data_IF_337413876384
#
_entry.id   IF_337413876384
#
_cell.length_a   1.000
_cell.length_b   1.000
_cell.length_c   1.000
_cell.angle_alpha   90.00
_cell.angle_beta   90.00
_cell.angle_gamma   90.00
#
_symmetry.space_group_name_H-M   'P 1'
#
loop_
_entity.id
_entity.type
_entity.pdbx_description
1 polymer ?
#
# COMPACT_ATOMS: atom_id res chain seq x y z
N UNK A 1 8.03 21.94 -4.84
CA UNK A 1 7.82 21.79 -3.79
C UNK A 1 7.13 19.99 -3.60
N UNK A 2 6.27 19.59 -4.53
CA UNK A 2 6.34 18.04 -4.70
C UNK A 2 7.34 17.09 -4.53
N UNK A 3 8.49 17.85 -5.55
CA UNK A 3 9.33 16.79 -5.12
C UNK A 3 10.36 16.82 -4.18
N UNK A 4 10.57 17.79 -3.38
CA UNK A 4 11.20 17.81 -2.16
C UNK A 4 10.77 17.68 -0.76
N UNK A 5 9.18 17.60 -0.93
CA UNK A 5 8.32 16.90 0.16
C UNK A 5 8.35 15.03 -0.18
N UNK A 6 8.77 14.98 -1.45
CA UNK A 6 8.94 12.78 -1.13
C UNK A 6 10.34 12.66 -0.66
N UNK A 7 9.90 11.57 0.73
CA UNK A 7 11.04 11.46 2.02
C UNK A 7 11.54 10.42 1.23
N UNK A 8 11.39 10.00 0.25
CA UNK A 8 12.04 8.21 -0.92
C UNK A 8 12.72 9.00 -2.00
N UNK A 9 12.87 10.73 -2.34
CA UNK A 9 12.76 10.70 -3.81
C UNK A 9 12.46 9.96 -4.76
N UNK A 10 11.10 9.52 -4.52
CA UNK A 10 10.65 8.84 -4.98
C UNK A 10 10.26 9.97 -6.79
N UNK A 11 9.82 10.84 -6.20
CA UNK A 11 9.41 12.05 -7.30
C UNK A 11 10.33 13.30 -7.46
N UNK A 12 10.27 12.60 -9.11
CA UNK A 12 11.60 13.14 -10.10
C UNK A 12 11.29 14.47 -11.03
N UNK A 13 11.72 15.07 -11.39
CA UNK A 13 11.38 16.13 -12.30
C UNK A 13 11.32 15.47 -13.90
N UNK A 14 10.69 16.24 -14.65
CA UNK A 14 10.39 14.95 -15.70
C UNK A 14 10.65 16.43 -16.98
N UNK A 15 9.91 15.98 -18.09
CA UNK A 15 9.45 16.68 -18.92
C UNK A 15 8.33 16.00 -20.41
N UNK A 16 7.27 16.66 -19.70
CA UNK A 16 5.77 16.03 -20.91
C UNK A 16 5.85 16.78 -22.28
N UNK A 17 5.40 16.58 -22.91
CA UNK A 17 4.61 17.17 -24.20
C UNK A 17 3.05 17.13 -24.47
N UNK A 18 2.76 18.18 -24.37
CA UNK A 18 1.45 18.57 -24.38
C UNK A 18 0.89 19.80 -25.40
N UNK A 19 0.27 19.52 -26.19
CA UNK A 19 -0.32 19.80 -27.38
C UNK A 19 1.09 20.98 -28.15
N UNK A 20 1.94 19.64 -28.21
CA UNK A 20 3.30 20.56 -29.40
C UNK A 20 3.99 21.35 -28.37
N UNK A 21 3.87 21.68 -27.11
CA UNK A 21 4.70 22.09 -26.26
C UNK A 21 5.07 21.80 -25.42
N UNK A 22 6.27 21.55 -24.61
CA UNK A 22 7.40 20.79 -24.06
C UNK A 22 7.17 21.40 -22.59
N UNK A 23 6.66 21.08 -21.61
CA UNK A 23 6.19 21.26 -20.13
C UNK A 23 6.91 21.08 -19.00
N UNK A 24 7.36 21.37 -18.03
CA UNK A 24 7.87 21.08 -17.02
C UNK A 24 7.12 20.28 -16.03
N UNK A 25 7.00 19.02 -15.49
CA UNK A 25 6.38 18.22 -14.91
C UNK A 25 7.23 17.05 -14.09
N UNK A 26 6.66 16.66 -13.05
CA UNK A 26 7.30 15.54 -12.64
C UNK A 26 6.78 13.99 -12.87
N UNK A 27 7.80 12.75 -12.48
CA UNK A 27 7.53 11.64 -12.88
C UNK A 27 8.08 10.85 -11.41
N UNK A 28 6.68 10.03 -11.20
CA UNK A 28 6.74 9.38 -9.89
C UNK A 28 7.53 7.90 -10.17
N UNK A 29 8.39 7.38 -9.44
CA UNK A 29 9.30 6.08 -9.21
C UNK A 29 8.27 5.64 -8.60
N UNK A 30 7.26 4.51 -9.11
CA UNK A 30 6.26 3.51 -8.32
C UNK A 30 7.60 2.30 -7.35
N UNK A 31 8.23 1.93 -7.84
CA UNK A 31 9.28 1.04 -7.13
C UNK A 31 9.76 1.32 -6.07
N UNK A 32 10.12 2.84 -5.77
CA UNK A 32 10.49 3.63 -4.86
C UNK A 32 9.40 4.05 -4.49
N UNK A 33 8.54 4.64 -4.91
CA UNK A 33 7.19 5.15 -3.82
C UNK A 33 6.83 4.22 -2.88
N UNK A 34 6.14 4.46 -1.45
CA UNK A 34 5.34 4.13 -0.47
C UNK A 34 4.12 4.54 -0.32
N UNK A 35 3.52 5.43 -1.41
CA UNK A 35 2.17 5.59 -1.44
C UNK A 35 1.38 6.49 -0.25
N UNK A 36 2.54 7.81 0.44
CA UNK A 36 2.02 7.86 1.42
C UNK A 36 1.20 9.54 1.54
N UNK A 37 1.10 9.37 0.12
CA UNK A 37 0.28 11.02 -0.48
C UNK A 37 0.92 12.29 -0.07
N UNK A 38 2.44 12.17 0.53
CA UNK A 38 3.23 13.63 1.26
C UNK A 38 3.10 14.54 -0.31
N UNK A 39 3.24 14.45 -1.55
CA UNK A 39 3.56 14.69 -2.74
C UNK A 39 2.16 15.48 -2.98
N UNK A 40 1.04 14.83 -3.03
CA UNK A 40 -0.53 15.43 -3.07
C UNK A 40 -0.85 16.66 -2.16
N UNK A 41 -0.35 16.17 -1.18
CA UNK A 41 -0.31 18.08 0.21
C UNK A 41 -0.19 18.47 -0.50
N UNK A 42 1.30 18.73 -1.10
CA UNK A 42 2.12 19.79 -1.07
C UNK A 42 2.15 20.51 -2.87
N UNK A 43 1.09 19.27 -3.63
CA UNK A 43 1.08 19.63 -5.20
C UNK A 43 -0.20 19.25 -5.51
N UNK A 44 -1.31 20.40 -5.69
CA UNK A 44 -2.58 19.45 -6.05
C UNK A 44 -2.90 19.03 -7.54
N UNK A 45 -1.63 19.38 -8.12
CA UNK A 45 -1.49 19.22 -9.54
C UNK A 45 -1.42 17.76 -9.74
N UNK A 46 -0.37 16.91 -8.40
CA UNK A 46 -0.43 15.37 -8.70
C UNK A 46 -1.85 14.54 -8.48
N UNK A 47 -2.11 13.91 -9.83
CA UNK A 47 -2.99 12.93 -9.99
C UNK A 47 -3.30 11.62 -8.78
N UNK A 48 -3.48 12.33 -7.81
CA UNK A 48 -3.47 11.17 -6.68
C UNK A 48 -5.07 11.32 -6.51
N UNK A 49 -6.05 11.94 -6.54
CA UNK A 49 -7.25 12.28 -6.37
C UNK A 49 -8.31 12.79 -7.50
N UNK A 50 -8.04 11.29 -8.73
CA UNK A 50 -8.78 10.65 -10.29
C UNK A 50 -9.78 10.25 -9.80
N UNK A 51 -11.25 11.01 -9.70
CA UNK A 51 -12.62 10.12 -9.23
C UNK A 51 -12.48 9.16 -10.61
N UNK A 52 -11.81 9.20 -11.56
CA UNK A 52 -12.49 8.14 -12.85
C UNK A 52 -11.34 7.07 -12.65
N UNK A 53 -10.36 7.42 -12.19
CA UNK A 53 -9.31 6.49 -11.92
C UNK A 53 -8.79 5.99 -10.89
N UNK A 54 -9.59 6.52 -9.53
CA UNK A 54 -9.35 6.27 -8.29
C UNK A 54 -9.65 4.83 -8.21
N UNK A 55 -9.15 4.03 -7.45
CA UNK A 55 -9.36 2.95 -6.78
C UNK A 55 -9.07 2.60 -5.19
N UNK A 56 -9.86 1.27 -4.62
CA UNK A 56 -9.21 1.04 -3.47
C UNK A 56 -8.23 -0.15 -3.38
N UNK A 57 -7.47 0.18 -2.63
CA UNK A 57 -6.71 -1.26 -1.89
C UNK A 57 -7.26 -1.74 -1.02
N UNK A 58 -6.32 -3.36 -0.79
CA UNK A 58 -7.27 -3.65 0.64
C UNK A 58 -5.68 -4.68 0.91
N UNK A 59 -5.53 -4.30 1.89
CA UNK A 59 -4.44 -4.77 2.97
C UNK A 59 -4.87 -5.49 4.17
N UNK A 60 -4.56 -6.58 3.89
CA UNK A 60 -4.65 -7.84 5.21
C UNK A 60 -3.79 -7.76 6.28
N UNK A 61 -4.26 -8.07 7.82
CA UNK A 61 -3.07 -8.23 8.71
C UNK A 61 -2.83 -6.95 9.96
N UNK A 62 -1.51 -6.57 10.22
CA UNK A 62 -1.55 -5.36 10.82
C UNK A 62 -1.64 -5.10 12.32
N UNK A 63 -0.77 -6.05 12.55
CA UNK A 63 -0.67 -6.32 14.28
C UNK A 63 0.94 -5.54 14.93
N UNK A 64 0.79 -4.66 15.47
CA UNK A 64 1.60 -3.29 16.10
C UNK A 64 2.10 -4.04 17.19
N UNK A 65 1.55 -4.56 18.19
CA UNK A 65 1.38 -5.10 19.82
C UNK A 65 2.83 -5.89 19.36
N UNK A 66 3.77 -5.81 20.08
CA UNK A 66 5.26 -6.69 19.92
C UNK A 66 5.05 -7.67 21.82
N UNK A 67 3.73 -7.45 22.53
CA UNK A 67 4.19 -7.56 23.85
C UNK A 67 4.21 -9.35 24.15
N UNK A 68 3.77 -10.10 22.87
CA UNK A 68 3.62 -11.63 22.69
C UNK A 68 4.01 -11.82 21.42
N UNK A 69 4.40 -11.62 20.76
CA UNK A 69 5.23 -11.93 19.25
C UNK A 69 5.58 -10.65 18.67
N UNK A 70 6.55 -10.64 17.23
CA UNK A 70 6.96 -9.63 16.88
C UNK A 70 5.73 -8.64 16.05
N UNK A 71 5.72 -7.79 15.83
CA UNK A 71 4.94 -6.56 15.22
C UNK A 71 4.87 -7.23 13.46
N UNK A 72 3.35 -7.43 13.17
CA UNK A 72 2.99 -8.29 11.56
C UNK A 72 2.57 -7.05 10.83
N UNK A 73 2.51 -6.22 9.73
CA UNK A 73 2.74 -5.32 9.22
C UNK A 73 1.52 -6.01 8.25
N UNK A 74 0.71 -4.89 8.07
CA UNK A 74 -0.71 -5.38 6.79
C UNK A 74 0.42 -5.61 5.55
N UNK A 75 -0.36 -6.45 4.70
CA UNK A 75 0.30 -7.04 3.12
C UNK A 75 -0.25 -6.34 2.34
N UNK A 76 0.04 -6.37 1.48
CA UNK A 76 -1.22 -5.94 -0.03
C UNK A 76 -1.48 -7.19 -0.62
N UNK A 77 -2.92 -7.14 -0.38
CA UNK A 77 -3.58 -8.31 -1.41
C UNK A 77 -4.37 -8.56 -2.16
N UNK A 78 -5.24 -7.04 -2.57
CA UNK A 78 -5.76 -6.54 -3.67
C UNK A 78 -5.13 -5.64 -4.14
N UNK A 79 -4.52 -4.89 -5.07
CA UNK A 79 -3.53 -3.74 -5.02
C UNK A 79 -4.68 -2.69 -5.56
N UNK A 80 -5.79 -3.30 -6.45
CA UNK A 80 -7.12 -1.97 -7.18
C UNK A 80 -7.98 -2.50 -7.33
N UNK A 81 -9.42 -2.22 -6.99
CA UNK A 81 -10.34 -2.50 -6.91
C UNK A 81 -11.34 -0.85 -7.49
N UNK A 82 -12.23 -0.74 -8.16
CA UNK A 82 -12.58 0.25 -9.07
C UNK A 82 -13.80 1.03 -7.65
N UNK A 83 -13.02 2.11 -7.50
CA UNK A 83 -14.05 3.14 -6.24
C UNK A 83 -15.68 3.62 -7.15
N UNK A 84 -16.28 2.27 -7.13
CA UNK A 84 -17.66 2.34 -7.11
C UNK A 84 -18.59 2.34 -6.14
N UNK A 85 -18.90 3.94 -5.97
CA UNK A 85 -20.06 4.48 -5.51
C UNK A 85 -21.70 4.29 -5.96
N UNK A 86 -22.50 3.66 -4.97
CA UNK A 86 -22.18 4.24 -4.00
C UNK A 86 -22.20 3.48 -2.48
N UNK A 87 -21.48 1.74 -2.81
CA UNK A 87 -21.82 0.88 -1.90
C UNK A 87 -20.78 0.38 -2.32
N UNK A 88 -19.65 0.45 -3.29
CA UNK A 88 -18.63 0.02 -3.52
C UNK A 88 -19.21 -2.05 -3.89
N UNK A 89 -19.56 -2.20 -4.10
CA UNK A 89 -20.20 -4.20 -4.52
C UNK A 89 -18.94 -4.65 -4.53
N UNK A 90 -17.87 -4.17 -5.32
CA UNK A 90 -16.08 -5.36 -5.74
C UNK A 90 -15.69 -4.96 -4.01
N UNK A 91 -15.17 -4.35 -3.66
CA UNK A 91 -14.71 -4.05 -2.11
C UNK A 91 -15.53 -4.93 -0.68
N UNK A 92 -16.73 -4.58 -0.96
CA UNK A 92 -17.70 -4.99 0.14
C UNK A 92 -17.33 -6.51 0.08
N UNK A 93 -17.79 -7.58 -1.47
CA UNK A 93 -17.62 -8.55 -1.57
C UNK A 93 -16.16 -9.17 -1.61
N UNK A 94 -14.80 -8.15 -1.88
CA UNK A 94 -13.92 -9.15 -1.50
C UNK A 94 -13.33 -9.06 -0.17
N UNK A 95 -13.76 -7.79 0.97
CA UNK A 95 -13.36 -7.77 2.52
C UNK A 95 -14.49 -9.17 2.82
N UNK A 96 -15.76 -9.31 2.58
CA UNK A 96 -16.59 -10.36 2.94
C UNK A 96 -16.09 -11.96 2.97
N UNK A 97 -15.32 -12.01 1.71
CA UNK A 97 -14.51 -13.74 1.44
C UNK A 97 -13.78 -13.37 2.44
N UNK A 98 -12.58 -12.56 2.83
CA UNK A 98 -11.34 -12.55 3.58
C UNK A 98 -12.17 -12.74 5.03
N UNK A 99 -13.11 -12.40 5.40
CA UNK A 99 -13.96 -12.53 6.84
C UNK A 99 -14.52 -13.75 7.13
N UNK A 100 -15.09 -14.17 5.89
CA UNK A 100 -15.82 -15.16 5.89
C UNK A 100 -14.95 -16.65 6.01
N UNK A 101 -13.52 -16.57 5.43
CA UNK A 101 -12.38 -17.50 5.06
C UNK A 101 -11.66 -17.52 6.73
N UNK A 102 -11.16 -16.32 7.10
CA UNK A 102 -10.99 -16.02 8.91
C UNK A 102 -11.46 -16.34 9.41
N UNK A 103 -13.41 -16.42 9.62
CA UNK A 103 -13.99 -17.27 10.48
C UNK A 103 -14.50 -18.61 10.55
N UNK A 104 -14.34 -19.14 9.29
CA UNK A 104 -14.19 -20.67 9.58
C UNK A 104 -12.79 -21.54 9.76
N UNK A 105 -11.54 -20.88 9.73
CA UNK A 105 -10.66 -21.11 10.08
C UNK A 105 -9.77 -20.72 11.41
N UNK A 106 -9.80 -19.66 11.43
CA UNK A 106 -9.17 -18.62 12.49
C UNK A 106 -9.35 -19.34 13.96
N UNK A 107 -8.40 -19.95 14.97
CA UNK A 107 -7.90 -20.14 16.39
C UNK A 107 -8.91 -19.59 17.32
N UNK A 108 -9.32 -19.92 18.26
CA UNK A 108 -10.08 -18.71 19.62
C UNK A 108 -8.94 -17.53 19.96
N UNK A 109 -9.41 -16.82 19.71
CA UNK A 109 -7.93 -15.13 19.87
C UNK A 109 -6.96 -15.09 18.71
N UNK A 110 -7.01 -15.60 17.56
CA UNK A 110 -6.29 -15.91 16.81
C UNK A 110 -6.41 -14.36 15.66
N UNK A 111 -6.01 -13.42 15.48
CA UNK A 111 -5.90 -11.99 14.48
C UNK A 111 -6.14 -12.38 13.28
N UNK A 112 -6.41 -11.88 12.45
CA UNK A 112 -6.10 -12.13 11.21
C UNK A 112 -4.86 -12.11 10.73
N UNK A 113 -3.75 -11.59 10.48
CA UNK A 113 -2.87 -11.03 10.62
C UNK A 113 -1.71 -12.17 11.19
N UNK A 114 -1.92 -13.03 12.08
CA UNK A 114 -2.09 -14.26 12.83
C UNK A 114 -2.40 -15.48 11.93
N UNK A 115 -3.45 -15.45 11.89
CA UNK A 115 -3.88 -16.42 10.80
C UNK A 115 -2.98 -16.23 9.36
N UNK A 116 -3.08 -15.37 8.80
CA UNK A 116 -2.88 -15.50 7.41
C UNK A 116 -1.16 -15.88 7.60
N UNK A 117 -0.35 -15.57 8.70
CA UNK A 117 0.76 -15.73 8.36
C UNK A 117 1.06 -16.91 9.53
N UNK A 118 0.25 -17.69 9.59
CA UNK A 118 0.01 -19.15 10.56
C UNK A 118 -0.34 -20.23 9.51
N UNK A 119 -0.60 -19.95 8.26
CA UNK A 119 -1.63 -21.05 7.34
C UNK A 119 -0.58 -20.68 6.04
N UNK A 120 0.08 -19.58 6.05
CA UNK A 120 0.87 -19.41 4.74
C UNK A 120 0.01 -18.09 3.60
N UNK A 121 0.79 -17.28 3.09
CA UNK A 121 0.09 -16.29 2.41
C UNK A 121 -0.56 -17.14 0.75
N UNK A 122 0.51 -18.02 -0.08
CA UNK A 122 -0.30 -18.56 -0.80
C UNK A 122 -1.27 -19.35 -0.61
N UNK A 123 -1.93 -20.23 1.00
CA UNK A 123 -2.99 -20.80 0.80
C UNK A 123 -3.81 -19.68 1.63
N UNK A 124 -3.71 -18.55 2.00
CA UNK A 124 -4.49 -17.52 2.18
C UNK A 124 -5.14 -16.93 0.81
N UNK A 125 -4.61 -16.40 -0.15
CA UNK A 125 -4.79 -16.23 -1.72
C UNK A 125 -5.75 -17.69 -1.87
N UNK A 126 -5.56 -18.46 -1.56
CA UNK A 126 -6.41 -19.91 -2.29
C UNK A 126 -7.30 -20.05 -1.41
N UNK A 127 -7.70 -19.89 -0.02
CA UNK A 127 -8.79 -19.63 0.89
C UNK A 127 -9.62 -18.55 0.37
N UNK A 128 -9.05 -17.59 0.65
CA UNK A 128 -9.79 -16.51 0.22
C UNK A 128 -10.28 -16.16 -1.68
N UNK A 129 -10.21 -17.07 -2.26
CA UNK A 129 -10.40 -17.00 -3.83
C UNK A 129 -9.95 -16.06 -3.90
N UNK A 130 -8.56 -15.32 -4.29
CA UNK A 130 -8.51 -13.87 -4.29
C UNK A 130 -6.96 -14.26 -5.37
N UNK A 131 -7.15 -13.98 -6.48
CA UNK A 131 -5.44 -13.84 -7.17
C UNK A 131 -4.23 -13.55 -6.89
N UNK A 132 -3.35 -14.09 -6.87
CA UNK A 132 -2.45 -13.70 -6.25
C UNK A 132 -1.57 -12.77 -7.97
N UNK A 133 -1.33 -12.37 -7.98
CA UNK A 133 -0.53 -11.27 -8.65
C UNK A 133 0.66 -10.93 -8.34
N UNK A 134 1.60 -10.73 -9.27
CA UNK A 134 3.16 -9.82 -9.00
C UNK A 134 3.35 -8.92 -8.22
N UNK A 135 1.91 -7.94 -7.98
CA UNK A 135 1.40 -7.16 -7.25
C UNK A 135 1.36 -7.31 -5.82
N UNK A 136 0.92 -8.46 -5.63
CA UNK A 136 0.71 -8.87 -4.12
C UNK A 136 1.83 -9.06 -2.98
N UNK A 137 2.03 -8.31 -1.90
CA UNK A 137 2.12 -8.52 -1.20
C UNK A 137 4.24 -7.86 -0.99
N UNK A 138 4.54 -8.17 -2.34
CA UNK A 138 6.23 -7.38 -2.40
C UNK A 138 6.52 -6.00 -2.28
N UNK A 139 5.70 -4.77 -2.92
CA UNK A 139 5.49 -3.69 -3.06
C UNK A 139 5.57 -3.26 -2.13
N UNK A 140 4.94 -3.91 -0.88
CA UNK A 140 4.44 -2.86 0.43
C UNK A 140 6.12 -3.55 1.47
N UNK A 141 6.58 -4.36 1.05
CA UNK A 141 7.95 -4.92 1.66
C UNK A 141 8.98 -3.91 1.23
N UNK A 142 8.82 -3.91 0.40
CA UNK A 142 10.14 -2.53 -0.45
C UNK A 142 9.80 -1.22 0.09
N UNK A 143 8.53 -1.15 0.54
CA UNK A 143 8.43 0.25 0.90
C UNK A 143 8.50 0.38 2.53
N UNK A 144 8.33 -0.39 2.95
CA UNK A 144 8.43 -0.40 4.63
C UNK A 144 10.00 -0.83 4.71
N UNK A 145 11.08 -1.47 3.81
CA UNK A 145 12.28 -1.21 4.09
C UNK A 145 12.81 -0.42 3.97
N UNK A 146 12.53 0.25 3.08
CA UNK A 146 12.72 1.68 2.33
C UNK A 146 12.71 3.04 3.31
N UNK A 147 11.42 3.08 4.17
CA UNK A 147 10.99 3.67 5.25
C UNK A 147 11.60 3.73 6.43
N UNK A 148 12.11 2.18 6.52
CA UNK A 148 12.37 2.62 7.68
C UNK A 148 14.63 2.94 7.84
N UNK A 149 14.59 2.28 6.77
CA UNK A 149 16.11 2.79 6.56
C UNK A 149 16.39 3.90 6.64
N UNK A 150 15.36 4.89 5.85
CA UNK A 150 15.27 6.45 5.57
C UNK A 150 15.11 7.00 6.94
N UNK A 151 13.93 6.54 7.73
CA UNK A 151 13.99 7.11 9.00
C UNK A 151 15.25 6.83 9.54
N UNK A 152 15.61 5.55 10.04
CA UNK A 152 16.86 5.53 11.10
C UNK A 152 17.91 6.67 10.57
N UNK A 153 18.21 6.52 9.06
CA UNK A 153 19.52 7.60 9.01
C UNK A 153 19.26 9.02 9.27
N UNK A 154 17.97 9.26 9.35
CA UNK A 154 17.70 10.79 9.45
C UNK A 154 17.95 10.89 11.23
N UNK A 155 17.43 10.21 11.80
CA UNK A 155 17.28 10.65 13.57
C UNK A 155 19.04 10.38 13.97
N UNK A 156 20.11 9.63 12.86
CA UNK A 156 21.02 9.68 13.42
C UNK A 156 21.87 10.58 13.32
N UNK A 157 21.50 11.45 12.00
CA UNK A 157 22.13 12.06 11.76
C UNK A 157 22.19 13.24 12.78
N UNK A 158 21.01 13.79 13.50
CA UNK A 158 20.67 14.43 14.75
C UNK A 158 21.50 14.66 15.89
N UNK A 159 21.88 13.44 16.17
CA UNK A 159 22.86 13.04 18.02
C UNK A 159 24.50 13.24 17.40
N UNK A 160 24.79 14.38 16.17
CA UNK A 160 26.43 14.33 17.09
C UNK A 160 25.83 16.01 17.53
#
# INVERSE_FOLDING_TARGET
>A
LAIASCPLGAVKPAKAEVDGKEIKTVKVNVERCMFCGNCYTMCPAMPLADPEGDGIAILVGGKVSNRVSAPKFSKLVIPFLPNTTPRWPETVQAVKQILEAYAADAKKYERVGDWAERIGWEKFFEKCNIPFTMKSIDDYRLAYDTWRTTTQFKYTSHIK
#
